data_IF_073875018155
#
_entry.id   IF_073875018155
#
_cell.length_a   1.000
_cell.length_b   1.000
_cell.length_c   1.000
_cell.angle_alpha   90.00
_cell.angle_beta   90.00
_cell.angle_gamma   90.00
#
_symmetry.space_group_name_H-M   'P 1'
#
loop_
_entity.id
_entity.type
_entity.pdbx_description
1 polymer ?
2 non-polymer ?
3 water ?
#
# COMPACT_ATOMS: atom_id res chain seq x y z
N UNK A 6 8.48 5.47 22.49
CA UNK A 6 7.25 4.65 22.20
C UNK A 6 7.11 4.52 20.67
N UNK A 7 6.81 5.62 19.97
CA UNK A 7 6.87 5.61 18.48
C UNK A 7 8.34 5.65 18.13
N UNK A 8 8.81 4.67 17.38
CA UNK A 8 10.24 4.39 17.16
C UNK A 8 10.48 3.73 15.80
N UNK A 9 9.47 3.19 15.09
CA UNK A 9 9.75 2.55 13.78
C UNK A 9 9.67 3.58 12.66
N UNK A 10 10.62 3.50 11.73
CA UNK A 10 10.74 4.48 10.62
C UNK A 10 10.76 3.71 9.30
N UNK A 11 9.61 3.55 8.61
CA UNK A 11 9.63 2.96 7.29
C UNK A 11 10.52 3.78 6.37
N UNK A 12 11.12 3.15 5.36
CA UNK A 12 11.94 3.86 4.40
C UNK A 12 11.09 4.84 3.57
N UNK A 13 11.77 5.75 2.90
CA UNK A 13 11.16 6.80 2.05
C UNK A 13 10.10 6.16 1.14
N UNK A 14 8.89 6.72 1.10
CA UNK A 14 7.84 6.33 0.13
C UNK A 14 7.50 4.84 0.27
N UNK A 15 7.57 4.33 1.49
CA UNK A 15 7.25 2.90 1.77
C UNK A 15 5.77 2.62 1.53
N UNK A 16 5.50 1.50 0.90
CA UNK A 16 4.11 0.99 0.83
C UNK A 16 4.09 -0.50 0.61
N UNK A 17 3.03 -1.13 1.09
CA UNK A 17 2.69 -2.51 0.73
C UNK A 17 2.00 -2.50 -0.63
N UNK A 18 2.50 -3.28 -1.57
CA UNK A 18 1.96 -3.39 -2.94
C UNK A 18 0.93 -4.52 -2.99
N UNK A 19 1.28 -5.65 -2.41
CA UNK A 19 0.42 -6.85 -2.41
C UNK A 19 0.90 -7.75 -1.28
N UNK A 20 0.22 -8.86 -1.04
CA UNK A 20 0.73 -9.90 -0.12
C UNK A 20 2.20 -10.18 -0.46
N UNK A 21 3.10 -9.99 0.49
CA UNK A 21 4.53 -10.33 0.37
C UNK A 21 5.33 -9.37 -0.50
N UNK A 22 4.76 -8.22 -0.93
CA UNK A 22 5.48 -7.30 -1.82
C UNK A 22 5.38 -5.86 -1.30
N UNK A 23 6.54 -5.24 -1.14
CA UNK A 23 6.69 -3.84 -0.67
C UNK A 23 7.46 -3.03 -1.70
N UNK A 24 7.30 -1.71 -1.63
CA UNK A 24 8.06 -0.75 -2.44
C UNK A 24 8.57 0.37 -1.53
N UNK A 25 9.71 0.93 -1.87
CA UNK A 25 10.26 2.10 -1.19
C UNK A 25 11.38 2.74 -1.99
N UNK A 26 11.87 3.85 -1.46
CA UNK A 26 13.19 4.40 -1.80
C UNK A 26 14.26 3.72 -0.96
N UNK A 27 15.44 4.31 -0.98
CA UNK A 27 16.67 3.66 -0.48
C UNK A 27 16.60 3.60 1.04
N UNK A 28 16.62 2.40 1.65
CA UNK A 28 16.66 2.31 3.12
C UNK A 28 18.00 2.77 3.68
N UNK A 29 17.96 3.41 4.83
CA UNK A 29 19.20 3.70 5.60
C UNK A 29 19.06 3.07 6.99
N UNK A 30 20.06 3.22 7.84
CA UNK A 30 20.14 2.47 9.13
C UNK A 30 18.94 2.84 10.03
N UNK A 31 18.37 4.04 9.88
CA UNK A 31 17.20 4.47 10.68
C UNK A 31 15.99 3.59 10.37
N UNK A 32 15.96 2.95 9.19
CA UNK A 32 14.81 2.15 8.71
C UNK A 32 14.98 0.66 9.03
N UNK A 33 16.14 0.22 9.51
CA UNK A 33 16.44 -1.22 9.63
C UNK A 33 15.49 -1.87 10.65
N UNK A 34 15.21 -1.22 11.79
CA UNK A 34 14.36 -1.85 12.82
C UNK A 34 12.96 -2.08 12.24
N UNK A 35 12.46 -1.14 11.45
CA UNK A 35 11.16 -1.31 10.76
C UNK A 35 11.24 -2.47 9.76
N UNK A 36 12.24 -2.49 8.88
CA UNK A 36 12.34 -3.54 7.84
C UNK A 36 12.49 -4.92 8.50
N UNK A 37 13.17 -5.03 9.64
CA UNK A 37 13.31 -6.32 10.37
C UNK A 37 11.92 -6.87 10.70
N UNK A 38 10.93 -6.01 10.97
CA UNK A 38 9.57 -6.45 11.36
C UNK A 38 8.88 -7.14 10.19
N UNK A 39 9.36 -6.94 8.95
CA UNK A 39 8.68 -7.49 7.76
C UNK A 39 9.14 -8.93 7.46
N UNK A 40 10.24 -9.40 8.06
CA UNK A 40 10.78 -10.74 7.79
C UNK A 40 11.05 -10.93 6.30
N UNK A 41 11.76 -9.99 5.69
CA UNK A 41 12.05 -10.04 4.24
C UNK A 41 12.88 -11.28 3.91
N UNK A 42 12.61 -11.85 2.75
CA UNK A 42 13.50 -12.88 2.14
C UNK A 42 14.42 -12.23 1.11
N UNK A 43 13.96 -11.16 0.45
CA UNK A 43 14.58 -10.63 -0.77
C UNK A 43 14.45 -9.11 -0.81
N UNK A 44 15.40 -8.47 -1.46
CA UNK A 44 15.31 -7.07 -1.94
C UNK A 44 15.57 -7.10 -3.44
N UNK A 45 14.71 -6.41 -4.19
CA UNK A 45 14.92 -6.13 -5.63
C UNK A 45 15.36 -4.67 -5.68
N UNK A 46 16.60 -4.47 -6.05
CA UNK A 46 17.29 -3.16 -6.03
C UNK A 46 17.52 -2.72 -7.48
N UNK A 47 16.96 -1.57 -7.87
CA UNK A 47 16.88 -1.17 -9.29
C UNK A 47 17.88 -0.06 -9.65
N UNK A 48 18.90 0.20 -8.82
CA UNK A 48 19.95 1.21 -9.13
C UNK A 48 21.28 0.53 -9.39
N UNK A 49 22.14 1.12 -10.26
CA UNK A 49 23.45 0.53 -10.55
C UNK A 49 24.52 0.71 -9.45
N UNK A 50 24.32 1.66 -8.55
CA UNK A 50 25.34 2.02 -7.53
C UNK A 50 25.54 0.83 -6.60
N UNK A 51 26.78 0.55 -6.13
CA UNK A 51 27.00 -0.53 -5.19
C UNK A 51 26.23 -0.30 -3.88
N UNK A 52 25.76 -1.39 -3.26
CA UNK A 52 25.06 -1.35 -1.97
C UNK A 52 26.02 -0.89 -0.89
N UNK A 53 25.66 0.11 -0.06
CA UNK A 53 26.52 0.53 1.04
C UNK A 53 26.81 -0.59 2.05
N UNK A 54 27.98 -0.53 2.70
CA UNK A 54 28.41 -1.52 3.72
C UNK A 54 27.33 -1.66 4.81
N UNK A 55 26.79 -0.56 5.29
CA UNK A 55 25.70 -0.55 6.32
C UNK A 55 24.56 -1.49 5.87
N UNK A 56 24.11 -1.32 4.63
CA UNK A 56 22.96 -2.10 4.10
C UNK A 56 23.39 -3.56 3.90
N UNK A 57 24.61 -3.79 3.40
CA UNK A 57 25.12 -5.17 3.20
C UNK A 57 25.14 -5.92 4.54
N UNK A 58 25.60 -5.29 5.63
CA UNK A 58 25.62 -5.96 6.95
C UNK A 58 24.18 -6.27 7.39
N UNK A 59 23.24 -5.35 7.14
CA UNK A 59 21.81 -5.59 7.46
C UNK A 59 21.29 -6.83 6.71
N UNK A 60 21.58 -6.95 5.41
CA UNK A 60 21.14 -8.12 4.61
C UNK A 60 21.74 -9.39 5.20
N UNK A 61 23.04 -9.36 5.52
CA UNK A 61 23.76 -10.56 6.00
C UNK A 61 23.15 -11.01 7.34
N UNK A 62 22.98 -10.07 8.27
CA UNK A 62 22.44 -10.34 9.63
C UNK A 62 21.04 -10.95 9.54
N UNK A 63 20.25 -10.53 8.55
CA UNK A 63 18.81 -10.89 8.45
C UNK A 63 18.57 -12.00 7.41
N UNK A 64 19.61 -12.49 6.74
CA UNK A 64 19.49 -13.56 5.73
C UNK A 64 18.69 -13.13 4.51
N UNK A 65 18.83 -11.86 4.10
CA UNK A 65 18.07 -11.30 2.96
C UNK A 65 18.91 -11.37 1.68
N UNK A 66 18.34 -11.91 0.62
CA UNK A 66 19.00 -12.01 -0.70
C UNK A 66 18.83 -10.68 -1.44
N UNK A 67 19.90 -10.19 -2.06
CA UNK A 67 19.89 -8.95 -2.88
C UNK A 67 19.90 -9.32 -4.36
N UNK A 68 18.84 -8.93 -5.06
CA UNK A 68 18.75 -8.98 -6.53
C UNK A 68 18.92 -7.57 -7.07
N UNK A 69 20.01 -7.33 -7.79
CA UNK A 69 20.31 -5.98 -8.31
C UNK A 69 20.14 -5.97 -9.82
N UNK A 70 19.23 -5.13 -10.31
CA UNK A 70 19.00 -4.86 -11.75
C UNK A 70 19.18 -3.36 -11.95
N UNK A 71 20.40 -2.96 -12.25
CA UNK A 71 20.84 -1.55 -12.22
C UNK A 71 20.30 -0.79 -13.42
N UNK A 72 19.26 -0.01 -13.22
CA UNK A 72 18.65 0.81 -14.30
C UNK A 72 19.26 2.19 -14.22
N UNK A 73 19.93 2.63 -15.28
CA UNK A 73 20.62 3.94 -15.35
C UNK A 73 19.56 5.03 -15.28
N UNK A 74 19.76 6.00 -14.41
CA UNK A 74 18.88 7.17 -14.27
C UNK A 74 18.88 7.97 -15.56
N UNK A 75 17.72 8.47 -15.96
CA UNK A 75 17.55 9.42 -17.09
C UNK A 75 16.45 10.41 -16.70
N UNK A 76 16.58 11.63 -17.21
CA UNK A 76 15.63 12.73 -16.93
C UNK A 76 14.81 12.95 -18.21
N UNK A 77 13.55 13.33 -18.06
CA UNK A 77 12.70 13.61 -19.25
C UNK A 77 13.26 14.83 -20.00
N UNK A 78 13.21 14.93 -21.35
CA UNK A 78 12.59 13.91 -22.19
C UNK A 78 13.58 12.94 -22.85
N UNK A 79 14.67 12.61 -22.17
CA UNK A 79 15.70 11.69 -22.74
C UNK A 79 15.71 10.37 -21.97
N UNK A 81 15.44 6.57 -21.44
CA UNK A 81 15.10 5.33 -22.17
C UNK A 81 14.99 4.18 -21.17
N UNK A 82 13.77 3.85 -20.75
CA UNK A 82 13.57 2.83 -19.66
C UNK A 82 13.99 1.46 -20.18
N UNK A 83 14.81 0.70 -19.44
CA UNK A 83 15.36 -0.56 -19.93
C UNK A 83 14.32 -1.66 -19.67
N UNK A 84 13.62 -2.00 -20.75
CA UNK A 84 12.66 -3.12 -20.83
C UNK A 84 13.27 -4.41 -20.27
N UNK A 85 14.49 -4.75 -20.66
CA UNK A 85 15.11 -6.03 -20.27
C UNK A 85 15.29 -6.06 -18.74
N UNK A 86 15.79 -4.98 -18.14
CA UNK A 86 16.05 -4.95 -16.68
C UNK A 86 14.70 -5.03 -15.96
N UNK A 87 13.69 -4.28 -16.38
CA UNK A 87 12.37 -4.36 -15.71
C UNK A 87 11.88 -5.80 -15.79
N UNK A 88 12.03 -6.45 -16.94
CA UNK A 88 11.50 -7.84 -17.12
C UNK A 88 12.30 -8.82 -16.25
N UNK A 89 13.62 -8.64 -16.13
CA UNK A 89 14.41 -9.52 -15.22
C UNK A 89 13.90 -9.35 -13.78
N UNK A 90 13.64 -8.10 -13.35
CA UNK A 90 13.13 -7.82 -12.00
C UNK A 90 11.76 -8.45 -11.82
N UNK A 91 10.88 -8.35 -12.82
CA UNK A 91 9.51 -8.89 -12.75
C UNK A 91 9.57 -10.42 -12.59
N UNK A 92 10.48 -11.10 -13.29
CA UNK A 92 10.66 -12.58 -13.21
C UNK A 92 10.98 -12.94 -11.74
N UNK A 93 11.83 -12.16 -11.07
CA UNK A 93 12.18 -12.42 -9.64
C UNK A 93 10.97 -12.11 -8.76
N UNK A 94 10.31 -10.99 -9.01
CA UNK A 94 9.18 -10.50 -8.19
C UNK A 94 8.05 -11.54 -8.19
N UNK A 95 7.79 -12.22 -9.31
CA UNK A 95 6.61 -13.10 -9.43
C UNK A 95 6.87 -14.47 -8.79
N UNK A 96 8.10 -14.76 -8.37
CA UNK A 96 8.45 -16.03 -7.70
C UNK A 96 8.20 -15.87 -6.19
N UNK A 97 7.13 -16.47 -5.69
CA UNK A 97 6.67 -16.36 -4.29
C UNK A 97 7.76 -16.87 -3.34
N UNK A 98 8.68 -17.73 -3.79
CA UNK A 98 9.79 -18.22 -2.93
C UNK A 98 10.67 -17.04 -2.50
N UNK A 99 10.61 -15.91 -3.23
CA UNK A 99 11.41 -14.70 -2.90
C UNK A 99 10.68 -13.77 -1.93
N UNK A 100 9.44 -14.06 -1.59
CA UNK A 100 8.60 -13.18 -0.73
C UNK A 100 8.85 -13.54 0.73
N UNK A 101 8.70 -12.58 1.67
CA UNK A 101 8.41 -11.18 1.35
C UNK A 101 9.60 -10.46 0.67
N UNK A 102 9.28 -9.58 -0.28
CA UNK A 102 10.29 -8.85 -1.07
C UNK A 102 10.01 -7.35 -0.99
N UNK A 103 11.07 -6.58 -0.81
CA UNK A 103 11.06 -5.11 -0.94
C UNK A 103 11.70 -4.73 -2.26
N UNK A 104 10.93 -4.04 -3.11
CA UNK A 104 11.43 -3.37 -4.33
C UNK A 104 11.92 -1.98 -3.91
N UNK A 105 13.14 -1.60 -4.24
CA UNK A 105 13.52 -0.19 -4.00
C UNK A 105 14.49 0.32 -5.05
N UNK A 106 14.44 1.63 -5.19
CA UNK A 106 15.40 2.39 -5.99
C UNK A 106 15.96 3.50 -5.08
N UNK A 107 16.15 4.71 -5.58
CA UNK A 107 16.69 5.82 -4.76
C UNK A 107 15.54 6.48 -4.00
N UNK A 108 14.51 6.93 -4.70
CA UNK A 108 13.34 7.57 -4.04
C UNK A 108 12.08 6.72 -4.20
N UNK A 109 12.09 5.68 -5.02
CA UNK A 109 10.93 4.77 -5.12
C UNK A 109 9.80 5.34 -5.93
N UNK A 110 10.09 6.20 -6.91
CA UNK A 110 9.05 6.87 -7.74
C UNK A 110 9.07 6.39 -9.18
N UNK A 111 10.24 6.33 -9.81
CA UNK A 111 10.36 6.12 -11.27
C UNK A 111 10.64 4.65 -11.57
N UNK A 112 11.83 4.18 -11.26
CA UNK A 112 12.20 2.77 -11.55
C UNK A 112 11.25 1.84 -10.80
N UNK A 113 11.07 2.08 -9.51
CA UNK A 113 10.16 1.30 -8.65
C UNK A 113 8.74 1.43 -9.20
N UNK A 114 8.34 2.65 -9.57
CA UNK A 114 6.98 2.89 -10.07
C UNK A 114 6.70 2.10 -11.33
N UNK A 115 7.67 2.05 -12.24
CA UNK A 115 7.53 1.32 -13.52
C UNK A 115 7.42 -0.18 -13.26
N UNK A 116 8.23 -0.71 -12.36
CA UNK A 116 8.15 -2.17 -12.09
C UNK A 116 6.77 -2.50 -11.51
N UNK A 117 6.32 -1.73 -10.52
CA UNK A 117 4.98 -1.98 -9.91
C UNK A 117 3.88 -1.81 -10.96
N UNK A 118 3.97 -0.79 -11.81
CA UNK A 118 2.93 -0.60 -12.85
C UNK A 118 2.85 -1.79 -13.79
N UNK A 119 3.99 -2.39 -14.13
CA UNK A 119 4.00 -3.57 -15.01
C UNK A 119 3.39 -4.76 -14.26
N UNK A 120 3.65 -4.92 -12.96
CA UNK A 120 2.95 -5.94 -12.16
C UNK A 120 1.43 -5.72 -12.24
N UNK A 121 0.98 -4.49 -12.07
CA UNK A 121 -0.48 -4.21 -12.08
C UNK A 121 -1.06 -4.58 -13.45
N UNK A 122 -0.30 -4.35 -14.52
CA UNK A 122 -0.82 -4.70 -15.87
C UNK A 122 -1.01 -6.23 -15.94
N UNK A 123 -0.07 -7.00 -15.38
CA UNK A 123 -0.20 -8.47 -15.30
C UNK A 123 -1.42 -8.85 -14.46
N UNK A 124 -1.75 -8.06 -13.42
CA UNK A 124 -2.92 -8.25 -12.52
C UNK A 124 -4.21 -7.74 -13.16
N UNK A 125 -4.15 -7.27 -14.41
CA UNK A 125 -5.33 -6.90 -15.25
C UNK A 125 -5.97 -5.59 -14.79
N UNK A 126 -5.25 -4.73 -14.10
CA UNK A 126 -5.74 -3.37 -13.77
C UNK A 126 -5.85 -2.56 -15.06
N UNK A 127 -6.91 -1.78 -15.19
CA UNK A 127 -7.01 -0.82 -16.30
C UNK A 127 -5.90 0.22 -16.18
N UNK A 128 -5.51 0.79 -17.30
CA UNK A 128 -4.33 1.69 -17.35
C UNK A 128 -4.56 2.87 -16.42
N UNK A 129 -5.74 3.48 -16.45
CA UNK A 129 -5.98 4.70 -15.62
C UNK A 129 -5.79 4.37 -14.15
N UNK A 130 -6.11 3.16 -13.71
CA UNK A 130 -5.92 2.76 -12.28
C UNK A 130 -4.43 2.57 -12.00
N UNK A 131 -3.70 2.00 -12.94
CA UNK A 131 -2.22 1.83 -12.81
C UNK A 131 -1.56 3.19 -12.71
N UNK A 132 -1.95 4.11 -13.59
CA UNK A 132 -1.34 5.46 -13.65
C UNK A 132 -1.66 6.20 -12.36
N UNK A 133 -2.88 6.06 -11.84
CA UNK A 133 -3.27 6.74 -10.58
C UNK A 133 -2.34 6.31 -9.45
N UNK A 134 -2.09 5.02 -9.31
CA UNK A 134 -1.20 4.54 -8.24
C UNK A 134 0.23 5.06 -8.46
N UNK A 135 0.73 4.99 -9.69
CA UNK A 135 2.07 5.51 -10.04
C UNK A 135 2.16 6.98 -9.61
N UNK A 136 1.16 7.78 -9.99
CA UNK A 136 1.14 9.23 -9.74
C UNK A 136 1.10 9.52 -8.23
N UNK A 137 0.46 8.67 -7.43
CA UNK A 137 0.36 8.89 -5.98
C UNK A 137 1.78 8.99 -5.39
N UNK A 138 2.69 8.13 -5.82
CA UNK A 138 4.09 8.12 -5.35
C UNK A 138 4.90 9.17 -6.07
N UNK A 139 4.77 9.30 -7.39
CA UNK A 139 5.65 10.19 -8.15
C UNK A 139 5.29 11.66 -7.86
N UNK A 140 4.02 11.94 -7.57
CA UNK A 140 3.51 13.29 -7.21
C UNK A 140 3.97 14.31 -8.25
N UNK A 141 4.66 15.39 -7.84
CA UNK A 141 5.03 16.45 -8.79
C UNK A 141 6.10 15.99 -9.78
N UNK A 142 6.73 14.85 -9.56
CA UNK A 142 7.76 14.29 -10.46
C UNK A 142 7.18 13.19 -11.36
N UNK A 143 5.85 13.03 -11.45
CA UNK A 143 5.24 12.06 -12.40
C UNK A 143 5.79 12.38 -13.79
N UNK A 144 6.20 11.35 -14.51
CA UNK A 144 6.75 11.46 -15.88
C UNK A 144 5.79 10.79 -16.86
N UNK A 145 5.51 11.46 -17.96
CA UNK A 145 4.70 10.82 -19.03
C UNK A 145 5.48 9.60 -19.54
N UNK A 146 6.81 9.69 -19.63
CA UNK A 146 7.65 8.59 -20.20
C UNK A 146 7.49 7.31 -19.36
N UNK A 147 7.38 7.43 -18.05
CA UNK A 147 7.18 6.24 -17.17
C UNK A 147 5.83 5.59 -17.50
N UNK A 148 4.83 6.41 -17.72
CA UNK A 148 3.45 5.88 -17.95
C UNK A 148 3.37 5.34 -19.38
N UNK A 149 4.07 5.98 -20.31
CA UNK A 149 4.11 5.50 -21.72
C UNK A 149 4.73 4.10 -21.72
N UNK A 150 5.82 3.92 -20.96
CA UNK A 150 6.51 2.62 -20.83
C UNK A 150 5.51 1.55 -20.39
N UNK A 151 4.75 1.81 -19.35
CA UNK A 151 3.70 0.90 -18.86
C UNK A 151 2.62 0.70 -19.94
N UNK A 152 2.25 1.78 -20.63
CA UNK A 152 1.17 1.77 -21.66
C UNK A 152 1.52 0.84 -22.83
N UNK A 153 2.80 0.72 -23.18
CA UNK A 153 3.20 -0.13 -24.35
C UNK A 153 3.81 -1.46 -23.90
N UNK A 154 4.05 -1.66 -22.62
CA UNK A 154 4.63 -2.92 -22.08
C UNK A 154 3.79 -4.13 -22.53
N UNK A 155 4.38 -5.01 -23.30
CA UNK A 155 3.69 -6.22 -23.84
C UNK A 155 3.69 -7.28 -22.74
N UNK A 156 2.53 -7.67 -22.22
CA UNK A 156 2.44 -8.66 -21.10
C UNK A 156 2.68 -10.11 -21.58
N UNK A 157 2.73 -10.37 -22.89
CA UNK A 157 2.67 -11.74 -23.50
C UNK A 157 3.51 -12.78 -22.73
N UNK A 158 4.80 -12.50 -22.52
CA UNK A 158 5.76 -13.53 -22.03
C UNK A 158 5.50 -13.93 -20.56
N UNK A 159 4.71 -13.15 -19.83
CA UNK A 159 4.49 -13.32 -18.37
C UNK A 159 3.07 -13.81 -18.06
N UNK A 160 2.21 -13.87 -19.08
CA UNK A 160 0.72 -13.95 -18.91
C UNK A 160 0.29 -15.32 -18.35
N UNK A 161 1.13 -16.36 -18.48
CA UNK A 161 0.87 -17.73 -17.95
C UNK A 161 1.29 -17.86 -16.47
N UNK A 162 2.05 -16.93 -15.90
CA UNK A 162 2.62 -17.04 -14.51
C UNK A 162 1.48 -16.85 -13.50
N UNK A 163 1.22 -17.85 -12.62
CA UNK A 163 0.17 -17.72 -11.60
C UNK A 163 0.59 -16.73 -10.50
N UNK A 164 -0.41 -16.23 -9.77
CA UNK A 164 -0.20 -15.25 -8.66
C UNK A 164 -1.12 -15.61 -7.49
N UNK A 165 -1.14 -16.89 -7.13
CA UNK A 165 -1.90 -17.42 -5.96
C UNK A 165 -1.40 -16.76 -4.67
N UNK A 166 -0.24 -16.08 -4.69
CA UNK A 166 0.28 -15.25 -3.56
C UNK A 166 -0.62 -14.04 -3.32
N UNK A 167 -1.26 -13.52 -4.37
CA UNK A 167 -1.84 -12.15 -4.36
C UNK A 167 -3.12 -12.11 -3.51
N UNK A 168 -3.41 -10.94 -2.94
CA UNK A 168 -4.72 -10.68 -2.26
C UNK A 168 -5.80 -10.71 -3.33
N UNK A 169 -5.45 -10.34 -4.56
CA UNK A 169 -6.34 -10.25 -5.73
C UNK A 169 -6.33 -11.60 -6.48
N UNK A 170 -7.34 -12.45 -6.25
CA UNK A 170 -7.45 -13.79 -6.90
C UNK A 170 -8.36 -13.67 -8.14
N UNK B 7 -7.34 -5.83 -19.92
CA UNK B 7 -7.27 -5.00 -18.68
C UNK B 7 -8.70 -4.57 -18.36
N UNK B 8 -9.19 -4.92 -17.19
CA UNK B 8 -10.63 -4.83 -16.88
C UNK B 8 -10.88 -4.55 -15.40
N UNK B 9 -9.90 -4.69 -14.50
CA UNK B 9 -10.16 -4.46 -13.06
C UNK B 9 -9.94 -2.97 -12.75
N UNK B 10 -10.82 -2.44 -11.90
CA UNK B 10 -10.84 -1.01 -11.55
C UNK B 10 -10.91 -0.92 -10.04
N UNK B 11 -9.75 -0.82 -9.35
CA UNK B 11 -9.77 -0.56 -7.92
C UNK B 11 -10.55 0.73 -7.64
N UNK B 12 -11.20 0.82 -6.47
CA UNK B 12 -11.94 2.03 -6.10
C UNK B 12 -10.97 3.22 -5.92
N UNK B 13 -11.53 4.42 -5.88
CA UNK B 13 -10.81 5.70 -5.69
C UNK B 13 -9.78 5.54 -4.58
N UNK B 14 -8.52 5.90 -4.84
CA UNK B 14 -7.48 6.01 -3.78
C UNK B 14 -7.29 4.68 -3.05
N UNK B 15 -7.43 3.59 -3.76
CA UNK B 15 -7.26 2.23 -3.21
C UNK B 15 -5.80 1.98 -2.85
N UNK B 16 -5.61 1.36 -1.69
CA UNK B 16 -4.29 0.82 -1.31
C UNK B 16 -4.42 -0.30 -0.29
N UNK B 17 -3.44 -1.19 -0.32
CA UNK B 17 -3.24 -2.16 0.77
C UNK B 17 -2.51 -1.45 1.92
N UNK B 18 -3.03 -1.55 3.12
CA UNK B 18 -2.48 -0.90 4.34
C UNK B 18 -1.56 -1.91 5.02
N UNK B 19 -2.01 -3.15 5.15
CA UNK B 19 -1.26 -4.21 5.85
C UNK B 19 -1.87 -5.52 5.40
N UNK B 20 -1.33 -6.62 5.89
CA UNK B 20 -1.94 -7.95 5.68
C UNK B 20 -3.41 -7.87 6.05
N UNK B 21 -4.31 -8.18 5.11
CA UNK B 21 -5.74 -8.23 5.37
C UNK B 21 -6.44 -6.88 5.50
N UNK B 22 -5.77 -5.75 5.25
CA UNK B 22 -6.38 -4.42 5.48
C UNK B 22 -6.17 -3.55 4.25
N UNK B 23 -7.25 -2.98 3.75
CA UNK B 23 -7.24 -2.09 2.58
C UNK B 23 -7.91 -0.78 2.96
N UNK B 24 -7.63 0.24 2.16
CA UNK B 24 -8.28 1.56 2.27
C UNK B 24 -8.73 2.02 0.88
N UNK B 25 -9.78 2.82 0.85
CA UNK B 25 -10.25 3.45 -0.42
C UNK B 25 -11.28 4.53 -0.14
N UNK B 26 -11.67 5.22 -1.19
CA UNK B 26 -12.92 5.98 -1.20
C UNK B 26 -14.08 5.09 -1.59
N UNK B 27 -15.20 5.71 -1.90
CA UNK B 27 -16.49 4.99 -2.05
C UNK B 27 -16.46 4.11 -3.29
N UNK B 28 -16.61 2.79 -3.15
CA UNK B 28 -16.71 1.92 -4.33
C UNK B 28 -18.00 2.16 -5.09
N UNK B 29 -17.94 2.06 -6.41
CA UNK B 29 -19.15 2.00 -7.25
C UNK B 29 -19.12 0.69 -8.05
N UNK B 30 -20.15 0.45 -8.84
CA UNK B 30 -20.34 -0.87 -9.51
C UNK B 30 -19.15 -1.18 -10.43
N UNK B 31 -18.44 -0.18 -10.98
CA UNK B 31 -17.27 -0.40 -11.85
C UNK B 31 -16.13 -1.05 -11.05
N UNK B 32 -16.15 -0.96 -9.72
CA UNK B 32 -15.07 -1.46 -8.83
C UNK B 32 -15.40 -2.85 -8.26
N UNK B 33 -16.63 -3.34 -8.43
CA UNK B 33 -17.08 -4.56 -7.72
C UNK B 33 -16.23 -5.77 -8.15
N UNK B 34 -15.92 -5.92 -9.44
CA UNK B 34 -15.15 -7.11 -9.92
C UNK B 34 -13.77 -7.08 -9.27
N UNK B 35 -13.16 -5.91 -9.15
CA UNK B 35 -11.84 -5.81 -8.46
C UNK B 35 -12.01 -6.19 -6.98
N UNK B 36 -13.01 -5.64 -6.31
CA UNK B 36 -13.17 -5.92 -4.86
C UNK B 36 -13.45 -7.41 -4.64
N UNK B 37 -14.13 -8.07 -5.59
CA UNK B 37 -14.37 -9.52 -5.48
C UNK B 37 -13.04 -10.27 -5.36
N UNK B 38 -12.00 -9.82 -6.05
CA UNK B 38 -10.69 -10.53 -6.07
C UNK B 38 -10.06 -10.48 -4.68
N UNK B 39 -10.48 -9.57 -3.79
CA UNK B 39 -9.84 -9.43 -2.46
C UNK B 39 -10.45 -10.38 -1.41
N UNK B 40 -11.58 -11.03 -1.70
CA UNK B 40 -12.21 -11.94 -0.72
C UNK B 40 -12.49 -11.23 0.60
N UNK B 41 -13.08 -10.03 0.54
CA UNK B 41 -13.37 -9.24 1.74
C UNK B 41 -14.33 -10.01 2.64
N UNK B 42 -14.09 -9.95 3.94
CA UNK B 42 -15.08 -10.35 4.97
C UNK B 42 -15.85 -9.14 5.48
N UNK B 43 -15.25 -7.95 5.45
CA UNK B 43 -15.74 -6.77 6.18
C UNK B 43 -15.48 -5.50 5.37
N UNK B 44 -16.38 -4.54 5.56
CA UNK B 44 -16.15 -3.13 5.18
C UNK B 44 -16.34 -2.32 6.45
N UNK B 45 -15.38 -1.46 6.74
CA UNK B 45 -15.54 -0.39 7.76
C UNK B 45 -15.84 0.88 6.99
N UNK B 46 -17.07 1.37 7.12
CA UNK B 46 -17.59 2.52 6.38
C UNK B 46 -17.71 3.69 7.35
N UNK B 47 -17.05 4.81 7.04
CA UNK B 47 -16.86 5.89 8.03
C UNK B 47 -17.74 7.11 7.75
N UNK B 48 -18.74 6.99 6.89
CA UNK B 48 -19.68 8.11 6.58
C UNK B 48 -21.05 7.80 7.16
N UNK B 49 -21.82 8.84 7.56
CA UNK B 49 -23.16 8.62 8.13
C UNK B 49 -24.26 8.32 7.11
N UNK B 50 -24.06 8.64 5.83
CA UNK B 50 -25.11 8.48 4.79
C UNK B 50 -25.44 7.00 4.67
N UNK B 51 -26.71 6.64 4.45
CA UNK B 51 -27.06 5.24 4.27
C UNK B 51 -26.31 4.69 3.04
N UNK B 52 -25.90 3.42 3.13
CA UNK B 52 -25.24 2.68 2.03
C UNK B 52 -26.22 2.57 0.86
N UNK B 53 -25.81 2.94 -0.37
CA UNK B 53 -26.70 2.80 -1.51
C UNK B 53 -27.10 1.35 -1.79
N UNK B 54 -28.26 1.18 -2.42
CA UNK B 54 -28.85 -0.14 -2.72
C UNK B 54 -27.84 -0.98 -3.51
N UNK B 55 -27.18 -0.38 -4.51
CA UNK B 55 -26.18 -1.06 -5.39
C UNK B 55 -25.09 -1.71 -4.51
N UNK B 56 -24.56 -0.93 -3.57
CA UNK B 56 -23.46 -1.33 -2.68
C UNK B 56 -24.00 -2.36 -1.68
N UNK B 57 -25.23 -2.20 -1.18
CA UNK B 57 -25.81 -3.19 -0.23
C UNK B 57 -25.94 -4.54 -0.93
N UNK B 58 -26.41 -4.56 -2.18
CA UNK B 58 -26.57 -5.83 -2.93
C UNK B 58 -25.20 -6.48 -3.12
N UNK B 59 -24.17 -5.68 -3.39
CA UNK B 59 -22.79 -6.19 -3.53
C UNK B 59 -22.35 -6.83 -2.22
N UNK B 60 -22.55 -6.15 -1.09
CA UNK B 60 -22.19 -6.72 0.25
C UNK B 60 -22.90 -8.06 0.42
N UNK B 61 -24.22 -8.07 0.21
CA UNK B 61 -25.06 -9.26 0.48
C UNK B 61 -24.57 -10.43 -0.36
N UNK B 62 -24.43 -10.21 -1.67
CA UNK B 62 -24.02 -11.23 -2.68
C UNK B 62 -22.66 -11.83 -2.34
N UNK B 63 -21.74 -11.01 -1.84
CA UNK B 63 -20.34 -11.40 -1.64
C UNK B 63 -20.08 -11.83 -0.19
N UNK B 64 -21.08 -11.85 0.68
CA UNK B 64 -20.92 -12.28 2.07
C UNK B 64 -19.99 -11.36 2.85
N UNK B 65 -20.17 -10.05 2.67
CA UNK B 65 -19.35 -9.01 3.34
C UNK B 65 -20.19 -8.37 4.44
N UNK B 66 -19.63 -8.30 5.65
CA UNK B 66 -20.26 -7.60 6.80
C UNK B 66 -19.96 -6.10 6.69
N UNK B 67 -20.97 -5.27 6.88
CA UNK B 67 -20.83 -3.80 6.95
C UNK B 67 -20.74 -3.36 8.41
N UNK B 68 -19.66 -2.68 8.76
CA UNK B 68 -19.52 -1.93 10.03
C UNK B 68 -19.56 -0.43 9.70
N UNK B 69 -20.59 0.26 10.16
CA UNK B 69 -20.77 1.70 9.84
C UNK B 69 -20.50 2.49 11.13
N UNK B 70 -19.49 3.33 11.09
CA UNK B 70 -19.14 4.30 12.15
C UNK B 70 -19.14 5.68 11.52
N UNK B 71 -20.31 6.31 11.48
CA UNK B 71 -20.58 7.52 10.68
C UNK B 71 -19.94 8.73 11.31
N UNK B 72 -18.90 9.26 10.66
CA UNK B 72 -18.20 10.49 11.12
C UNK B 72 -18.72 11.65 10.29
N UNK B 73 -19.23 12.70 10.93
CA UNK B 73 -19.99 13.80 10.28
C UNK B 73 -19.03 14.71 9.51
N UNK B 81 -14.46 18.73 14.30
CA UNK B 81 -13.92 17.81 15.34
C UNK B 81 -14.18 16.35 14.93
N UNK B 82 -13.11 15.59 14.67
CA UNK B 82 -13.17 14.11 14.42
C UNK B 82 -13.53 13.44 15.75
N UNK B 83 -14.62 12.64 15.81
CA UNK B 83 -14.99 11.97 17.06
C UNK B 83 -14.10 10.76 17.36
N UNK B 84 -13.37 10.90 18.47
CA UNK B 84 -12.50 9.87 19.09
C UNK B 84 -13.25 8.55 19.21
N UNK B 85 -14.48 8.55 19.71
CA UNK B 85 -15.23 7.30 20.04
C UNK B 85 -15.41 6.44 18.79
N UNK B 86 -15.79 7.03 17.67
CA UNK B 86 -16.06 6.31 16.40
C UNK B 86 -14.75 5.72 15.86
N UNK B 87 -13.66 6.46 15.91
CA UNK B 87 -12.32 5.94 15.50
C UNK B 87 -11.94 4.79 16.43
N UNK B 88 -12.18 4.93 17.74
CA UNK B 88 -11.89 3.85 18.72
C UNK B 88 -12.68 2.58 18.37
N UNK B 89 -13.97 2.71 18.08
CA UNK B 89 -14.84 1.55 17.74
C UNK B 89 -14.35 0.93 16.42
N UNK B 90 -13.96 1.75 15.45
CA UNK B 90 -13.46 1.26 14.15
C UNK B 90 -12.14 0.51 14.36
N UNK B 91 -11.26 1.02 15.22
CA UNK B 91 -9.95 0.38 15.54
C UNK B 91 -10.21 -1.02 16.12
N UNK B 92 -11.19 -1.14 17.01
CA UNK B 92 -11.53 -2.44 17.69
C UNK B 92 -11.87 -3.47 16.60
N UNK B 93 -12.63 -3.07 15.58
CA UNK B 93 -13.03 -3.99 14.46
C UNK B 93 -11.78 -4.37 13.67
N UNK B 94 -10.97 -3.37 13.35
CA UNK B 94 -9.77 -3.55 12.53
C UNK B 94 -8.80 -4.51 13.21
N UNK B 95 -8.73 -4.52 14.54
CA UNK B 95 -7.72 -5.32 15.29
C UNK B 95 -8.17 -6.78 15.47
N UNK B 96 -9.43 -7.09 15.16
CA UNK B 96 -9.94 -8.48 15.22
C UNK B 96 -9.70 -9.11 13.86
N UNK B 97 -8.69 -9.98 13.75
CA UNK B 97 -8.25 -10.65 12.50
C UNK B 97 -9.41 -11.45 11.89
N UNK B 98 -10.40 -11.88 12.68
CA UNK B 98 -11.57 -12.62 12.11
C UNK B 98 -12.31 -11.73 11.10
N UNK B 99 -12.18 -10.41 11.20
CA UNK B 99 -12.86 -9.46 10.28
C UNK B 99 -12.07 -9.29 8.99
N UNK B 100 -10.85 -9.82 8.89
CA UNK B 100 -9.99 -9.63 7.72
C UNK B 100 -10.34 -10.69 6.67
N UNK B 101 -10.20 -10.40 5.36
CA UNK B 101 -9.79 -9.08 4.86
C UNK B 101 -10.86 -7.98 5.00
N UNK B 102 -10.41 -6.78 5.34
CA UNK B 102 -11.31 -5.63 5.59
C UNK B 102 -10.90 -4.47 4.70
N UNK B 103 -11.90 -3.81 4.10
CA UNK B 103 -11.73 -2.54 3.37
C UNK B 103 -12.29 -1.41 4.25
N UNK B 104 -11.43 -0.46 4.60
CA UNK B 104 -11.85 0.82 5.23
C UNK B 104 -12.21 1.77 4.08
N UNK B 105 -13.38 2.39 4.10
CA UNK B 105 -13.63 3.46 3.11
C UNK B 105 -14.51 4.55 3.66
N UNK B 106 -14.34 5.71 3.04
CA UNK B 106 -15.20 6.88 3.28
C UNK B 106 -15.70 7.35 1.91
N UNK B 107 -15.78 8.66 1.64
CA UNK B 107 -16.25 9.11 0.31
C UNK B 107 -15.05 9.13 -0.66
N UNK B 108 -13.97 9.84 -0.30
CA UNK B 108 -12.76 9.88 -1.18
C UNK B 108 -11.60 9.13 -0.56
N UNK B 109 -11.69 8.71 0.70
CA UNK B 109 -10.63 7.90 1.32
C UNK B 109 -9.41 8.71 1.70
N UNK B 110 -9.58 10.00 2.00
CA UNK B 110 -8.45 10.90 2.35
C UNK B 110 -8.47 11.26 3.83
N UNK B 111 -9.61 11.68 4.36
CA UNK B 111 -9.68 12.34 5.68
C UNK B 111 -10.08 11.33 6.76
N UNK B 112 -11.33 10.86 6.75
CA UNK B 112 -11.81 9.93 7.80
C UNK B 112 -10.98 8.64 7.70
N UNK B 113 -10.85 8.12 6.48
CA UNK B 113 -10.04 6.91 6.22
C UNK B 113 -8.59 7.16 6.64
N UNK B 114 -8.03 8.30 6.27
CA UNK B 114 -6.63 8.61 6.61
C UNK B 114 -6.41 8.68 8.11
N UNK B 115 -7.38 9.23 8.85
CA UNK B 115 -7.27 9.34 10.33
C UNK B 115 -7.29 7.94 10.95
N UNK B 116 -8.17 7.05 10.49
CA UNK B 116 -8.23 5.71 11.08
C UNK B 116 -6.92 4.98 10.80
N UNK B 117 -6.45 5.03 9.55
CA UNK B 117 -5.17 4.36 9.23
C UNK B 117 -4.02 4.95 10.07
N UNK B 118 -3.98 6.27 10.20
CA UNK B 118 -2.90 6.91 10.98
C UNK B 118 -2.89 6.44 12.42
N UNK B 119 -4.07 6.28 13.03
CA UNK B 119 -4.19 5.80 14.42
C UNK B 119 -3.72 4.33 14.49
N UNK B 120 -4.04 3.51 13.49
CA UNK B 120 -3.49 2.13 13.41
C UNK B 120 -1.96 2.21 13.37
N UNK B 121 -1.39 3.11 12.58
CA UNK B 121 0.09 3.21 12.48
C UNK B 121 0.69 3.59 13.84
N UNK B 122 0.00 4.40 14.64
CA UNK B 122 0.48 4.77 15.99
C UNK B 122 0.52 3.51 16.85
N UNK B 123 -0.49 2.65 16.76
CA UNK B 123 -0.49 1.35 17.48
C UNK B 123 0.67 0.47 17.00
N UNK B 124 1.05 0.59 15.72
CA UNK B 124 2.17 -0.17 15.09
C UNK B 124 3.53 0.50 15.39
N UNK B 125 3.55 1.57 16.18
CA UNK B 125 4.76 2.24 16.71
C UNK B 125 5.51 3.01 15.63
N UNK B 126 4.82 3.42 14.56
CA UNK B 126 5.44 4.31 13.55
C UNK B 126 5.69 5.69 14.15
N UNK B 127 6.82 6.30 13.83
CA UNK B 127 7.07 7.71 14.19
C UNK B 127 6.05 8.60 13.47
N UNK B 128 5.68 9.71 14.08
CA UNK B 128 4.62 10.60 13.54
C UNK B 128 4.98 11.05 12.13
N UNK B 129 6.21 11.44 11.84
CA UNK B 129 6.52 11.96 10.48
C UNK B 129 6.23 10.88 9.42
N UNK B 130 6.47 9.61 9.72
CA UNK B 130 6.20 8.49 8.78
C UNK B 130 4.69 8.35 8.60
N UNK B 131 3.93 8.48 9.68
CA UNK B 131 2.45 8.40 9.63
C UNK B 131 1.91 9.53 8.75
N UNK B 132 2.38 10.73 9.02
CA UNK B 132 1.92 11.94 8.28
C UNK B 132 2.28 11.83 6.79
N UNK B 133 3.46 11.31 6.48
CA UNK B 133 3.88 11.17 5.08
C UNK B 133 2.90 10.26 4.34
N UNK B 134 2.54 9.14 4.95
CA UNK B 134 1.58 8.20 4.34
C UNK B 134 0.23 8.89 4.19
N UNK B 135 -0.26 9.54 5.23
CA UNK B 135 -1.53 10.31 5.17
C UNK B 135 -1.49 11.28 3.98
N UNK B 136 -0.41 12.04 3.85
CA UNK B 136 -0.29 13.11 2.84
C UNK B 136 -0.28 12.51 1.44
N UNK B 137 0.25 11.30 1.27
CA UNK B 137 0.30 10.66 -0.06
C UNK B 137 -1.11 10.55 -0.64
N UNK B 138 -2.10 10.20 0.20
CA UNK B 138 -3.50 10.05 -0.25
C UNK B 138 -4.20 11.41 -0.25
N UNK B 139 -3.99 12.22 0.77
CA UNK B 139 -4.76 13.48 0.90
C UNK B 139 -4.29 14.51 -0.15
N UNK B 140 -2.99 14.49 -0.49
CA UNK B 140 -2.36 15.31 -1.53
C UNK B 140 -2.69 16.78 -1.27
N UNK B 141 -3.27 17.50 -2.22
CA UNK B 141 -3.54 18.96 -2.06
C UNK B 141 -4.64 19.22 -1.03
N UNK B 142 -5.35 18.19 -0.57
CA UNK B 142 -6.42 18.34 0.46
C UNK B 142 -5.91 17.88 1.84
N UNK B 143 -4.61 17.68 2.03
CA UNK B 143 -4.07 17.34 3.37
C UNK B 143 -4.55 18.42 4.36
N UNK B 144 -5.03 17.97 5.52
CA UNK B 144 -5.56 18.83 6.61
C UNK B 144 -4.63 18.73 7.81
N UNK B 145 -4.24 19.88 8.35
CA UNK B 145 -3.44 19.89 9.59
C UNK B 145 -4.29 19.23 10.69
N UNK B 146 -5.59 19.51 10.73
CA UNK B 146 -6.48 19.00 11.80
C UNK B 146 -6.50 17.46 11.80
N UNK B 147 -6.47 16.84 10.63
CA UNK B 147 -6.44 15.35 10.56
C UNK B 147 -5.16 14.84 11.24
N UNK B 148 -4.02 15.48 10.97
CA UNK B 148 -2.71 15.02 11.48
C UNK B 148 -2.64 15.31 12.98
N UNK B 149 -3.17 16.46 13.40
CA UNK B 149 -3.26 16.85 14.83
C UNK B 149 -4.08 15.79 15.58
N UNK B 150 -5.20 15.34 15.01
CA UNK B 150 -6.06 14.29 15.61
C UNK B 150 -5.21 13.03 15.88
N UNK B 151 -4.40 12.61 14.90
CA UNK B 151 -3.51 11.42 15.03
C UNK B 151 -2.46 11.67 16.11
N UNK B 152 -1.87 12.86 16.12
CA UNK B 152 -0.82 13.35 17.06
C UNK B 152 -1.35 13.13 18.48
N UNK B 153 -2.62 13.45 18.76
CA UNK B 153 -3.10 13.45 20.16
C UNK B 153 -3.99 12.25 20.48
N UNK B 154 -4.31 11.39 19.51
CA UNK B 154 -5.20 10.23 19.76
C UNK B 154 -4.59 9.30 20.81
N UNK B 155 -5.37 8.99 21.86
CA UNK B 155 -4.90 8.19 23.03
C UNK B 155 -4.99 6.71 22.66
N UNK B 156 -3.85 6.01 22.62
CA UNK B 156 -3.77 4.58 22.19
C UNK B 156 -3.73 3.66 23.42
N UNK B 157 -3.81 4.22 24.64
CA UNK B 157 -3.64 3.50 25.93
C UNK B 157 -4.51 2.24 25.99
N UNK B 158 -5.78 2.33 25.56
CA UNK B 158 -6.80 1.26 25.74
C UNK B 158 -6.46 0.02 24.89
N UNK B 159 -5.52 0.12 23.93
CA UNK B 159 -5.27 -0.90 22.88
C UNK B 159 -3.93 -1.63 23.04
N UNK B 160 -3.03 -1.13 23.88
CA UNK B 160 -1.60 -1.51 23.86
C UNK B 160 -1.42 -2.99 24.24
N UNK B 161 -2.44 -3.61 24.86
CA UNK B 161 -2.46 -5.04 25.26
C UNK B 161 -2.82 -5.95 24.07
N UNK B 162 -3.53 -5.44 23.06
CA UNK B 162 -4.03 -6.23 21.90
C UNK B 162 -2.86 -6.59 21.00
N UNK B 163 -2.50 -7.90 20.84
CA UNK B 163 -1.42 -8.29 19.94
C UNK B 163 -1.87 -8.16 18.47
N UNK B 164 -0.92 -8.03 17.55
CA UNK B 164 -1.18 -7.77 16.11
C UNK B 164 -0.40 -8.76 15.25
N UNK B 165 -0.58 -10.06 15.53
CA UNK B 165 0.10 -11.19 14.84
C UNK B 165 -0.35 -11.28 13.38
N UNK B 166 -1.44 -10.59 12.97
CA UNK B 166 -1.90 -10.51 11.56
C UNK B 166 -0.90 -9.74 10.70
N UNK B 167 -0.21 -8.76 11.28
CA UNK B 167 0.54 -7.70 10.56
C UNK B 167 1.78 -8.30 9.88
N UNK B 168 2.18 -7.72 8.76
CA UNK B 168 3.47 -8.01 8.06
C UNK B 168 4.61 -7.55 8.98
N UNK B 169 4.31 -6.57 9.83
CA UNK B 169 5.27 -5.95 10.78
C UNK B 169 5.08 -6.57 12.19
N UNK B 170 5.91 -7.56 12.55
CA UNK B 170 5.88 -8.26 13.87
C UNK B 170 6.87 -7.56 14.83
X LIG C 1 15.57 13.72 -9.20
X LIG C 1 16.33 13.90 -10.51
X LIG C 1 17.43 12.84 -10.60
X LIG C 1 16.81 11.41 -10.51
X LIG C 1 15.91 11.25 -9.30
X LIG C 1 14.90 12.39 -9.21
X LIG C 1 14.53 14.72 -9.02
X LIG C 1 15.45 13.78 -11.63
X LIG C 1 18.17 12.98 -11.84
X LIG C 1 17.83 10.37 -10.43
X LIG C 1 15.24 9.97 -9.50
X LIG C 1 14.17 12.29 -7.99
X LIG C 1 15.58 15.87 -6.93
X LIG C 1 16.14 16.26 -12.28
X LIG C 1 20.59 12.46 -11.03
X LIG C 1 19.51 9.96 -12.33
X LIG C 1 14.50 9.32 -7.21
X LIG C 1 12.43 10.61 -7.78
X LIG C 1 15.84 16.82 -9.34
X LIG C 1 13.66 15.47 -12.42
X LIG C 1 19.68 14.87 -10.89
X LIG C 1 16.99 9.63 -12.83
X LIG C 1 16.80 8.66 -8.15
X LIG C 1 12.02 12.64 -9.28
X LIG C 1 13.44 16.78 -8.09
X LIG C 1 15.36 14.55 -14.06
X LIG C 1 20.22 13.77 -13.21
X LIG C 1 18.25 7.97 -11.33
X LIG C 1 14.74 7.69 -9.11
X LIG C 1 12.19 12.92 -6.68
X LIG C 1 14.50 5.92 -7.39
X LIG C 1 12.52 7.09 -8.33
X LIG C 1 13.82 5.71 -9.77
X LIG C 1 14.82 16.18 -8.29
X LIG C 1 15.17 14.99 -12.70
X LIG C 1 19.71 13.57 -11.84
X LIG C 1 18.15 9.39 -11.70
X LIG C 1 15.33 8.95 -8.35
X LIG C 1 12.59 12.20 -7.97
X LIG C 1 13.82 6.52 -8.57
X LIG D 1 -14.30 18.05 -0.27
X LIG D 1 -15.01 18.96 0.70
X LIG D 1 -16.18 18.19 1.28
X LIG D 1 -15.68 16.95 2.05
X LIG D 1 -14.88 16.07 1.14
X LIG D 1 -13.75 16.85 0.47
X LIG D 1 -13.22 18.70 -0.93
X LIG D 1 -14.13 19.34 1.75
X LIG D 1 -16.92 19.04 2.18
X LIG D 1 -16.81 16.20 2.51
X LIG D 1 -14.29 15.05 1.96
X LIG D 1 -13.12 15.98 -0.47
X LIG D 1 -14.16 18.50 -3.46
X LIG D 1 -14.52 21.93 1.07
X LIG D 1 -19.37 18.27 2.09
X LIG D 1 -18.26 17.21 4.45
X LIG D 1 -13.61 13.14 0.50
X LIG D 1 -11.51 14.31 0.32
X LIG D 1 -14.32 20.68 -2.19
X LIG D 1 -12.10 20.95 1.49
X LIG D 1 -18.45 19.86 0.24
X LIG D 1 -15.86 16.37 4.92
X LIG D 1 -16.03 13.38 1.47
X LIG D 1 -10.89 16.81 0.41
X LIG D 1 -11.95 19.72 -2.90
X LIG D 1 -13.74 21.29 3.43
X LIG D 1 -18.76 20.76 2.66
X LIG D 1 -17.78 14.70 4.37
X LIG D 1 -14.03 12.92 2.98
X LIG D 1 -11.13 15.61 -1.88
X LIG D 1 -14.01 10.44 2.49
X LIG D 1 -11.90 11.82 2.67
X LIG D 1 -13.29 11.49 4.61
X LIG D 1 -13.34 19.43 -2.40
X LIG D 1 -13.64 20.92 2.01
X LIG D 1 -18.42 19.58 1.84
X LIG D 1 -17.20 16.05 4.07
X LIG D 1 -14.51 13.58 1.58
X LIG D 1 -11.54 15.77 -0.44
X LIG D 1 -13.23 11.54 3.17
#
# INVERSE_FOLDING_TARGET
GSFTEELHLIPPLNFSMVDNGIFRSGFPDSANFSFLQTLGLRSIIYLCPEPYPESNLQFLKSNGIRLFQFGIEGNKEPFVNIPDHKIRMALKVLLDEKNHPVLIHSKRGKHRTGCLVGCLRKLQKWCLTSIFDEYQRFAAAKARVSDQRFMEIFDVSSFSHIPMSFSCSIR
GSFTEELHLIPPLNFSMVDNGIFRSGFPDSANFSFLQTLGLRSIIYLCPEPYPESNLQFLKSNGIRLFQFGIEGNKEPFVNIPDHKIRMALKVLLDEKNHPVLIHSKRGKHRTGCLVGCLRKLQKWCLTSIFDEYQRFAAAKARVSDQRFMEIFDVSSFSHIPMSFSCSIR
I7P C1 C2 C3 C4 C5 C6 O11 O12 O13 O14 O15 O16 O21 O22 O23 O24 O25 O26 O31 O32 O33 O34 O35 O36 O41 O42 O43 O44 O45 O46 O55 O65 O75 PA1 PA2 PA3 PA4 PA5 PA6 PB5
I7P C1 C2 C3 C4 C5 C6 O11 O12 O13 O14 O15 O16 O21 O22 O23 O24 O25 O26 O31 O32 O33 O34 O35 O36 O41 O42 O43 O44 O45 O46 O55 O65 O75 PA1 PA2 PA3 PA4 PA5 PA6 PB5
#
